data_IF_113812894567
#
_entry.id   IF_113812894567
#
_cell.length_a   1.000
_cell.length_b   1.000
_cell.length_c   1.000
_cell.angle_alpha   90.00
_cell.angle_beta   90.00
_cell.angle_gamma   90.00
#
_symmetry.space_group_name_H-M   'P 1'
#
loop_
_entity.id
_entity.type
_entity.pdbx_description
1 polymer ?
#
# COMPACT_ATOMS: atom_id res chain seq x y z
N UNK A 1 -18.64 6.59 -10.87
CA UNK A 1 -17.55 5.35 -10.98
C UNK A 1 -17.94 4.65 -9.76
N UNK A 2 -17.28 3.37 -10.18
CA UNK A 2 -18.37 2.12 -9.38
C UNK A 2 -17.34 2.12 -8.10
N UNK A 3 -17.95 1.81 -7.07
CA UNK A 3 -17.36 1.73 -5.92
C UNK A 3 -16.37 0.60 -5.66
N UNK A 4 -15.17 0.50 -5.18
CA UNK A 4 -14.32 0.04 -5.26
C UNK A 4 -14.79 -1.39 -4.33
N UNK A 5 -15.38 -1.16 -3.49
CA UNK A 5 -15.66 -2.09 -2.74
C UNK A 5 -16.80 -3.15 -3.25
N UNK A 6 -17.80 -2.88 -4.40
CA UNK A 6 -18.43 -3.39 -4.84
C UNK A 6 -17.35 -4.15 -5.89
N UNK A 7 -16.41 -3.70 -6.31
CA UNK A 7 -15.46 -4.94 -6.81
C UNK A 7 -14.81 -6.21 -6.08
N UNK A 8 -14.75 -5.30 -4.88
CA UNK A 8 -13.94 -6.32 -3.57
C UNK A 8 -14.96 -7.49 -3.33
N UNK A 9 -16.21 -7.30 -2.80
CA UNK A 9 -16.92 -7.59 -2.23
C UNK A 9 -17.97 -8.58 -3.37
N UNK A 10 -18.11 -7.89 -4.40
CA UNK A 10 -18.88 -8.83 -5.62
C UNK A 10 -18.48 -8.24 -6.88
N UNK A 11 -17.10 -9.30 -7.27
CA UNK A 11 -16.29 -8.88 -8.50
C UNK A 11 -17.45 -9.63 -9.36
N UNK A 12 -17.85 -10.52 -9.24
CA UNK A 12 -18.90 -11.87 -10.15
C UNK A 12 -20.25 -10.39 -10.50
N UNK A 13 -20.36 -9.56 -9.86
CA UNK A 13 -21.69 -9.20 -10.18
C UNK A 13 -21.13 -8.01 -11.29
N UNK A 14 -19.97 -7.30 -11.06
CA UNK A 14 -18.83 -6.54 -12.13
C UNK A 14 -19.05 -7.32 -13.49
N UNK A 15 -18.05 -8.58 -13.33
CA UNK A 15 -17.91 -9.53 -14.20
C UNK A 15 -19.25 -9.78 -15.42
N UNK A 16 -20.93 -10.08 -14.83
CA UNK A 16 -21.82 -10.14 -15.18
C UNK A 16 -21.85 -9.19 -16.35
N UNK A 17 -21.71 -7.86 -15.73
CA UNK A 17 -22.30 -6.59 -16.19
C UNK A 17 -21.60 -6.37 -17.21
N UNK A 18 -20.29 -6.66 -17.21
CA UNK A 18 -19.39 -6.68 -18.23
C UNK A 18 -19.46 -7.62 -19.36
N UNK A 19 -20.01 -8.63 -19.10
CA UNK A 19 -20.50 -9.99 -19.62
C UNK A 19 -21.70 -9.52 -20.25
N UNK A 20 -22.65 -8.78 -19.98
CA UNK A 20 -23.81 -8.36 -20.72
C UNK A 20 -23.78 -7.18 -21.55
N UNK A 21 -23.04 -6.28 -21.35
CA UNK A 21 -22.38 -5.87 -21.82
C UNK A 21 -21.23 -5.56 -23.49
N UNK A 22 -21.05 -7.01 -23.33
CA UNK A 22 -19.86 -7.73 -24.74
C UNK A 22 -18.80 -6.87 -24.74
N UNK A 23 -18.36 -6.56 -23.57
CA UNK A 23 -17.26 -6.07 -23.21
C UNK A 23 -16.35 -7.07 -22.06
N UNK A 24 -15.89 -8.26 -23.00
CA UNK A 24 -15.30 -9.27 -21.84
C UNK A 24 -13.93 -9.10 -22.12
N UNK A 25 -13.03 -8.13 -23.19
CA UNK A 25 -11.71 -8.08 -23.11
C UNK A 25 -11.49 -7.22 -21.58
N UNK A 26 -12.57 -6.13 -20.97
CA UNK A 26 -12.63 -5.40 -19.78
C UNK A 26 -12.85 -6.54 -18.36
N UNK A 27 -13.07 -7.81 -18.69
CA UNK A 27 -12.92 -8.55 -17.16
C UNK A 27 -11.54 -8.73 -16.39
N UNK A 28 -10.80 -9.08 -17.46
CA UNK A 28 -9.14 -8.74 -16.59
C UNK A 28 -8.75 -7.70 -16.07
N UNK A 29 -9.65 -6.55 -16.43
CA UNK A 29 -9.45 -5.02 -15.16
C UNK A 29 -10.01 -4.95 -14.02
N UNK A 30 -11.14 -6.09 -13.79
CA UNK A 30 -11.38 -6.43 -12.40
C UNK A 30 -10.54 -7.01 -11.45
N UNK A 31 -9.93 -8.25 -11.90
CA UNK A 31 -9.19 -8.64 -11.50
C UNK A 31 -7.78 -8.13 -11.07
N UNK A 32 -7.53 -7.12 -11.92
CA UNK A 32 -6.32 -6.30 -12.07
C UNK A 32 -6.63 -5.59 -10.75
N UNK A 33 -7.69 -4.59 -10.63
CA UNK A 33 -7.99 -3.64 -9.72
C UNK A 33 -8.15 -4.08 -8.43
N UNK A 34 -8.23 -5.11 -8.04
CA UNK A 34 -8.45 -5.89 -6.86
C UNK A 34 -6.77 -6.30 -6.66
N UNK A 35 -6.20 -6.64 -7.57
CA UNK A 35 -5.00 -7.26 -6.75
C UNK A 35 -3.98 -5.66 -6.99
N UNK A 36 -4.18 -4.89 -7.38
CA UNK A 36 -3.58 -3.27 -6.92
C UNK A 36 -4.35 -2.99 -5.67
N UNK A 37 -5.41 -2.73 -5.53
CA UNK A 37 -6.67 -2.74 -4.38
C UNK A 37 -5.69 -3.26 -3.07
N UNK A 38 -5.28 -4.55 -3.46
CA UNK A 38 -4.58 -5.29 -2.53
C UNK A 38 -3.30 -4.75 -2.01
N UNK A 39 -2.40 -4.69 -3.34
CA UNK A 39 -0.95 -4.03 -3.37
C UNK A 39 -1.42 -2.58 -2.35
N UNK A 40 -2.17 -1.85 -2.94
CA UNK A 40 -2.00 -0.40 -1.90
C UNK A 40 -2.22 -0.67 -0.74
N UNK A 41 -3.07 -1.10 -0.18
CA UNK A 41 -3.70 -1.90 1.19
C UNK A 41 -2.84 -2.16 1.86
N UNK A 42 -1.85 -3.53 1.77
CA UNK A 42 -0.33 -3.85 2.02
C UNK A 42 0.66 -2.72 1.86
N UNK A 43 0.29 -2.42 1.20
CA UNK A 43 1.67 -0.68 1.57
C UNK A 43 0.97 0.28 2.25
N UNK A 44 -0.35 0.63 2.45
CA UNK A 44 -0.56 1.29 3.76
C UNK A 44 -0.27 0.83 4.90
N UNK A 45 -0.63 -0.41 5.19
CA UNK A 45 -0.27 -1.47 6.64
C UNK A 45 1.52 -1.13 6.51
N UNK A 46 1.81 -1.38 5.22
CA UNK A 46 3.25 -1.45 5.87
C UNK A 46 3.88 0.22 6.31
N UNK A 47 3.54 0.93 5.69
CA UNK A 47 3.61 2.29 6.00
C UNK A 47 3.61 2.73 7.40
N UNK A 48 2.51 2.20 8.01
CA UNK A 48 1.94 2.16 9.55
C UNK A 48 2.74 1.44 10.48
N UNK A 49 3.30 0.18 9.77
CA UNK A 49 4.08 -0.80 10.69
C UNK A 49 5.33 -0.20 10.42
N UNK A 50 5.86 0.12 9.94
CA UNK A 50 7.40 0.64 10.09
C UNK A 50 7.16 2.55 10.70
N UNK A 51 5.93 2.98 10.90
CA UNK A 51 6.04 4.78 11.60
C UNK A 51 6.19 4.05 13.17
N UNK A 52 5.48 2.69 12.89
CA UNK A 52 5.11 2.41 14.28
C UNK A 52 6.82 1.53 14.84
N UNK A 53 7.66 1.00 14.35
CA UNK A 53 8.61 0.37 14.14
C UNK A 53 9.79 1.60 14.24
N UNK A 54 9.52 2.48 13.59
CA UNK A 54 10.35 3.90 13.81
C UNK A 54 10.29 4.84 15.51
N UNK A 55 9.31 4.75 15.38
CA UNK A 55 9.03 4.85 17.00
C UNK A 55 9.98 4.32 17.92
N UNK A 56 9.28 3.14 17.60
CA UNK A 56 10.20 2.04 18.85
C UNK A 56 11.62 2.18 18.65
N UNK A 57 12.07 2.03 18.13
CA UNK A 57 13.58 2.41 17.67
C UNK A 57 14.19 3.96 18.27
N UNK A 58 13.39 4.76 17.78
CA UNK A 58 13.52 6.10 18.00
C UNK A 58 13.58 6.30 19.56
N UNK A 59 12.82 5.70 20.60
CA UNK A 59 12.42 5.32 22.09
C UNK A 59 13.74 4.78 22.45
N UNK A 60 14.40 3.16 21.81
CA UNK A 60 15.63 2.53 22.37
C UNK A 60 16.94 2.95 22.01
N UNK A 61 17.11 4.01 21.27
CA UNK A 61 18.35 5.05 20.79
C UNK A 61 18.62 5.57 21.71
N UNK A 62 17.30 6.42 22.20
CA UNK A 62 17.16 7.71 23.90
C UNK A 62 18.08 6.90 25.10
N UNK A 63 17.32 5.60 24.92
CA UNK A 63 18.23 4.21 26.11
C UNK A 63 19.61 3.84 25.93
N UNK A 64 19.63 3.50 24.66
CA UNK A 64 20.94 2.84 24.18
C UNK A 64 22.46 4.52 24.46
N UNK A 65 21.78 5.54 24.29
CA UNK A 65 22.85 7.01 24.37
C UNK A 65 22.65 7.01 25.94
N UNK A 66 21.96 6.98 26.44
CA UNK A 66 22.10 7.07 27.90
C UNK A 66 23.07 5.81 28.90
N UNK A 67 22.56 4.70 28.44
CA UNK A 67 23.50 3.19 28.89
C UNK A 67 24.82 3.60 28.24
N UNK A 68 25.11 4.76 27.40
CA UNK A 68 26.62 4.80 26.68
C UNK A 68 26.90 3.74 25.36
N UNK A 69 26.00 2.93 25.05
CA UNK A 69 26.09 2.00 23.97
C UNK A 69 26.01 3.16 22.68
N UNK A 70 26.99 3.43 22.53
CA UNK A 70 27.06 4.48 20.97
C UNK A 70 26.80 3.79 20.00
N UNK A 71 27.52 2.57 19.61
CA UNK A 71 27.89 1.60 18.27
C UNK A 71 26.18 1.24 18.19
N UNK A 72 25.57 0.98 19.02
CA UNK A 72 24.26 0.11 19.19
C UNK A 72 23.06 1.42 18.77
N UNK A 73 23.35 1.95 19.14
CA UNK A 73 22.60 3.56 19.01
C UNK A 73 22.99 4.34 17.51
N UNK A 74 23.80 3.82 17.03
CA UNK A 74 24.21 4.14 15.56
C UNK A 74 23.73 3.31 14.49
N UNK A 75 23.56 2.20 14.92
CA UNK A 75 23.57 0.92 14.29
C UNK A 75 21.49 1.58 14.16
N UNK A 76 21.32 1.14 15.03
CA UNK A 76 19.80 1.86 15.42
C UNK A 76 19.04 3.26 14.50
N UNK A 77 19.97 4.01 14.51
CA UNK A 77 19.88 5.31 13.97
C UNK A 77 19.70 5.03 12.07
N UNK A 78 20.41 4.24 11.47
CA UNK A 78 20.53 3.66 10.28
C UNK A 78 19.34 3.03 9.49
N UNK A 79 18.94 2.32 10.39
CA UNK A 79 17.69 1.92 10.75
C UNK A 79 16.47 2.20 10.26
N UNK A 80 16.69 3.84 10.80
CA UNK A 80 15.47 4.16 11.10
C UNK A 80 15.54 5.66 10.21
N UNK A 81 16.90 5.57 9.60
CA UNK A 81 16.39 6.01 8.24
C UNK A 81 16.38 5.33 6.72
N UNK A 82 16.71 4.11 6.83
CA UNK A 82 16.13 3.42 6.24
C UNK A 82 14.65 3.10 5.95
N UNK A 83 14.28 2.88 6.82
CA UNK A 83 12.28 3.37 7.16
C UNK A 83 11.96 4.25 6.65
N UNK A 84 12.56 5.43 7.00
CA UNK A 84 12.11 6.73 6.39
C UNK A 84 12.07 6.59 4.32
N UNK A 85 13.22 5.83 4.11
CA UNK A 85 12.82 6.01 2.94
C UNK A 85 12.31 4.81 2.24
N UNK A 86 11.89 3.60 3.06
CA UNK A 86 10.85 3.01 2.68
C UNK A 86 10.05 3.08 2.96
N UNK A 87 9.42 4.30 3.57
CA UNK A 87 8.19 5.16 3.68
C UNK A 87 8.13 6.22 2.71
N UNK A 88 8.77 6.43 2.39
CA UNK A 88 9.19 8.02 1.00
C UNK A 88 8.50 6.56 -0.61
N UNK A 89 9.06 5.16 -0.86
CA UNK A 89 9.16 4.63 -1.84
C UNK A 89 7.61 3.87 -1.52
N UNK A 90 6.82 3.51 -0.03
CA UNK A 90 5.74 3.35 -0.22
C UNK A 90 4.61 4.53 -0.19
N UNK A 91 5.11 5.97 0.03
CA UNK A 91 3.89 6.84 -0.26
C UNK A 91 3.78 7.23 -1.92
N UNK A 92 5.36 6.78 -2.54
CA UNK A 92 4.44 7.07 -4.03
C UNK A 92 4.00 5.73 -4.63
N UNK A 93 4.70 4.29 -4.33
CA UNK A 93 3.37 3.08 -5.18
C UNK A 93 2.38 3.53 -4.45
N UNK A 94 2.27 4.12 -3.35
CA UNK A 94 0.61 4.04 -3.23
C UNK A 94 -0.17 5.34 -3.76
N UNK A 95 0.44 6.08 -3.88
CA UNK A 95 -0.25 7.09 -5.00
C UNK A 95 -0.38 6.53 -6.84
N UNK A 96 0.81 5.95 -6.78
CA UNK A 96 0.79 5.07 -8.27
C UNK A 96 -0.47 3.84 -8.42
N UNK A 97 -0.57 3.24 -7.27
CA UNK A 97 -1.89 2.27 -6.99
C UNK A 97 -3.17 2.87 -7.46
N UNK A 98 -3.26 3.85 -6.40
CA UNK A 98 -4.37 4.84 -6.27
C UNK A 98 -4.68 5.59 -7.87
N UNK A 99 -4.07 5.91 -8.26
CA UNK A 99 -4.19 6.60 -9.85
C UNK A 99 -4.35 5.52 -10.92
N UNK A 100 -3.88 4.37 -10.70
CA UNK A 100 -3.99 3.42 -11.55
C UNK A 100 -5.84 2.46 -11.38
N UNK A 101 -5.47 2.26 -10.21
CA UNK A 101 -7.04 1.87 -9.59
C UNK A 101 -8.42 2.89 -9.98
N UNK A 102 -7.90 3.98 -10.07
CA UNK A 102 -8.83 5.03 -10.70
C UNK A 102 -8.97 5.19 -11.91
N UNK A 103 -8.01 4.88 -13.04
CA UNK A 103 -7.81 4.63 -13.88
C UNK A 103 -8.87 3.67 -14.70
N UNK A 104 -8.85 2.65 -14.29
CA UNK A 104 -8.97 1.59 -14.76
C UNK A 104 -10.71 1.61 -14.46
N UNK A 105 -11.10 1.75 -13.13
CA UNK A 105 -12.32 1.70 -12.57
C UNK A 105 -12.92 3.14 -13.41
N UNK A 106 -12.18 4.09 -14.11
CA UNK A 106 -13.27 4.95 -15.01
C UNK A 106 -13.66 4.52 -16.68
N UNK A 107 -12.96 3.42 -16.82
CA UNK A 107 -13.43 2.94 -18.14
C UNK A 107 -13.78 1.37 -17.77
N UNK A 108 -14.49 0.60 -16.38
CA UNK A 108 -15.63 0.07 -16.10
C UNK A 108 -16.21 0.64 -16.36
N UNK A 109 -17.42 -0.32 -17.28
CA UNK A 109 -18.85 -0.12 -17.55
C UNK A 109 -20.14 0.34 -16.50
#
# INVERSE_FOLDING_TARGET
MIDIKLIRENPEVVKENIKKKFQDEKLVLVDEVIELDKANRAAKQRGDDLRAERNRISKQIGLLMREGKKDEAEAAKAKVKEFDQELQDLEVKEAEYSEEIKNRMMIIP
#
